data_IF_856555231458
#
_entry.id   IF_856555231458
#
_cell.length_a   1.000
_cell.length_b   1.000
_cell.length_c   1.000
_cell.angle_alpha   90.00
_cell.angle_beta   90.00
_cell.angle_gamma   90.00
#
_symmetry.space_group_name_H-M   'P 1'
#
loop_
_entity.id
_entity.type
_entity.pdbx_description
1 polymer ?
#
# COMPACT_ATOMS: atom_id res chain seq x y z
N UNK A 1 -8.49 22.30 -5.00
CA UNK A 1 -9.14 21.10 -4.20
C UNK A 1 -8.10 20.26 -3.29
N UNK A 2 -8.31 20.73 -1.94
CA UNK A 2 -7.69 20.04 -0.85
C UNK A 2 -7.60 19.05 -0.32
N UNK A 3 -6.67 17.83 -1.52
CA UNK A 3 -6.69 16.58 -1.10
C UNK A 3 -5.50 16.94 0.41
N UNK A 4 -6.78 16.40 1.69
CA UNK A 4 -6.18 15.42 2.73
C UNK A 4 -5.14 14.66 1.79
N UNK A 5 -4.53 14.36 1.84
CA UNK A 5 -3.18 13.04 1.89
C UNK A 5 -3.49 12.11 2.49
N UNK A 6 -4.66 11.88 2.63
CA UNK A 6 -4.85 10.23 3.19
C UNK A 6 -3.76 9.28 2.68
N UNK A 7 -3.53 8.62 4.04
CA UNK A 7 -2.52 7.26 3.22
C UNK A 7 -2.86 6.58 2.57
N UNK A 8 -4.41 6.50 2.27
CA UNK A 8 -4.88 5.47 1.55
C UNK A 8 -4.83 5.71 -0.04
N UNK A 9 -3.94 4.19 -0.22
CA UNK A 9 -3.41 4.08 -2.02
C UNK A 9 -4.95 3.40 -2.37
N UNK A 10 -5.26 3.67 -3.15
CA UNK A 10 -6.61 3.09 -3.92
C UNK A 10 -5.48 2.04 -5.34
N UNK A 11 -6.37 0.62 -4.86
CA UNK A 11 -5.50 -0.77 -5.95
C UNK A 11 -6.70 -0.68 -7.17
N UNK A 12 -5.72 -0.70 -8.43
CA UNK A 12 -6.78 -1.31 -9.13
C UNK A 12 -7.52 -2.16 -9.59
N UNK A 13 -7.17 -3.18 -8.66
CA UNK A 13 -7.77 -4.62 -8.39
C UNK A 13 -7.98 -4.44 -6.80
N UNK A 14 -9.18 -5.48 -6.66
CA UNK A 14 -9.73 -6.02 -5.33
C UNK A 14 -8.74 -7.33 -4.57
N UNK A 15 -8.42 -6.98 -3.87
CA UNK A 15 -7.89 -8.00 -2.72
C UNK A 15 -8.95 -9.11 -2.84
N UNK A 16 -8.89 -10.25 -3.54
CA UNK A 16 -9.78 -11.71 -2.77
C UNK A 16 -9.76 -12.14 -1.56
N UNK A 17 -8.29 -12.05 -1.34
CA UNK A 17 -8.13 -12.71 0.24
C UNK A 17 -7.07 -11.60 1.02
N UNK A 18 -7.37 -10.63 1.83
CA UNK A 18 -6.36 -9.77 2.12
C UNK A 18 -5.34 -10.42 3.08
N UNK A 19 -5.20 -11.11 3.34
CA UNK A 19 -4.41 -12.18 4.18
C UNK A 19 -3.00 -12.41 3.56
N UNK A 20 -3.81 -13.51 2.24
CA UNK A 20 -2.80 -13.67 1.36
C UNK A 20 -2.42 -12.49 0.75
N UNK A 21 -2.44 -11.36 0.37
CA UNK A 21 -2.00 -9.78 -0.02
C UNK A 21 -0.63 -10.27 1.15
N UNK A 22 -0.40 -10.30 2.17
CA UNK A 22 0.59 -10.34 3.14
C UNK A 22 1.76 -11.20 3.71
N UNK A 23 0.17 -12.50 3.10
CA UNK A 23 1.58 -13.87 3.50
C UNK A 23 2.13 -14.56 2.48
N UNK A 24 1.90 -14.03 0.99
CA UNK A 24 2.19 -14.43 -0.60
C UNK A 24 4.15 -14.01 -0.35
N UNK A 25 4.92 -14.60 -0.73
CA UNK A 25 5.96 -14.39 -0.68
C UNK A 25 5.95 -13.72 -2.13
N UNK A 26 5.13 -13.45 -2.95
CA UNK A 26 5.49 -12.90 -4.05
C UNK A 26 4.70 -11.35 -4.14
N UNK A 27 4.19 -10.91 -2.75
CA UNK A 27 3.68 -9.85 -2.58
C UNK A 27 4.93 -8.79 -2.59
N UNK A 28 5.22 -7.77 -3.61
CA UNK A 28 6.41 -6.39 -2.98
C UNK A 28 6.07 -5.54 -3.16
N UNK A 29 5.40 -4.70 -1.98
CA UNK A 29 5.46 -3.30 -1.53
C UNK A 29 6.42 -2.32 -1.23
N UNK A 30 6.58 -1.85 -1.77
CA UNK A 30 7.90 -0.24 -1.97
C UNK A 30 6.97 0.99 -1.70
N UNK A 31 7.65 1.78 -0.72
CA UNK A 31 7.62 2.82 -1.11
C UNK A 31 9.11 4.27 -1.25
N UNK A 32 9.25 4.63 -1.88
CA UNK A 32 10.50 5.42 -2.61
C UNK A 32 11.65 4.31 -2.57
N UNK A 33 10.91 2.99 -3.48
CA UNK A 33 12.11 1.99 -3.65
C UNK A 33 12.22 0.67 -1.93
N UNK A 34 12.30 1.65 -0.86
CA UNK A 34 11.85 0.97 0.30
C UNK A 34 11.03 -0.12 0.51
N UNK A 35 11.55 -1.43 1.16
CA UNK A 35 10.43 -2.21 1.37
C UNK A 35 9.45 -1.75 2.02
N UNK A 36 8.02 -2.13 2.32
CA UNK A 36 6.97 -1.72 3.61
C UNK A 36 6.81 -2.87 4.02
N UNK A 37 6.71 -3.53 5.36
CA UNK A 37 5.87 -4.43 5.70
C UNK A 37 4.70 -4.83 5.60
N UNK A 38 3.48 -6.04 5.83
CA UNK A 38 2.52 -5.46 5.82
C UNK A 38 2.13 -5.75 7.15
N UNK A 39 1.21 -4.72 7.58
CA UNK A 39 0.19 -5.05 9.03
C UNK A 39 1.57 -4.43 10.55
N UNK A 40 2.56 -4.33 9.69
CA UNK A 40 3.64 -3.50 10.63
C UNK A 40 3.08 -1.97 11.44
N UNK A 41 3.73 -1.62 12.40
CA UNK A 41 3.85 -0.40 12.77
C UNK A 41 4.26 1.03 11.58
N UNK A 42 5.16 0.23 10.76
CA UNK A 42 5.68 1.02 9.84
C UNK A 42 5.42 0.65 8.39
N UNK A 43 4.10 0.37 8.05
CA UNK A 43 4.24 -0.64 6.58
C UNK A 43 2.71 0.14 6.19
N UNK A 44 2.30 -1.25 5.50
CA UNK A 44 1.29 -0.98 4.73
C UNK A 44 -0.02 -1.86 5.52
N UNK A 45 -1.37 -1.58 5.32
CA UNK A 45 -2.42 -2.49 5.65
C UNK A 45 -3.48 -2.41 4.66
N UNK A 46 -4.28 -3.25 4.54
CA UNK A 46 -5.84 -3.33 3.85
C UNK A 46 -6.50 -2.94 4.79
N UNK A 47 -6.89 -1.40 3.89
CA UNK A 47 -8.08 -1.03 4.84
C UNK A 47 -9.08 -1.91 4.91
N UNK A 48 -9.68 -1.87 6.37
CA UNK A 48 -11.06 -2.56 7.02
C UNK A 48 -12.26 -1.76 6.38
N UNK A 49 -12.97 -2.86 5.79
CA UNK A 49 -14.07 -2.24 4.64
C UNK A 49 -14.10 -1.70 3.37
N UNK A 50 -13.01 -1.89 3.05
CA UNK A 50 -12.79 -1.74 1.77
C UNK A 50 -11.82 -2.87 1.24
N UNK A 51 -12.16 -3.25 -0.11
CA UNK A 51 -11.14 -4.22 -0.69
C UNK A 51 -10.15 -3.88 -1.89
N UNK A 52 -10.02 -2.59 -2.07
CA UNK A 52 -9.39 -2.13 -3.35
C UNK A 52 -8.94 -1.05 -3.01
N UNK A 53 -8.52 -0.82 -1.22
CA UNK A 53 -7.46 -0.18 -0.49
C UNK A 53 -6.69 -0.52 0.00
N UNK A 54 -5.16 0.45 -0.07
CA UNK A 54 -4.31 -0.12 1.00
C UNK A 54 -4.32 1.43 2.16
N UNK A 55 -4.08 1.29 3.15
CA UNK A 55 -3.38 2.52 4.33
C UNK A 55 -2.19 2.12 4.38
N UNK A 56 -1.26 2.76 4.33
CA UNK A 56 0.01 3.43 4.86
C UNK A 56 -0.01 3.47 6.15
N UNK A 57 0.56 3.61 7.39
CA UNK A 57 0.53 3.22 8.65
C UNK A 57 2.28 3.84 8.95
N UNK A 58 2.27 4.05 10.31
CA UNK A 58 3.67 4.77 10.47
C UNK A 58 4.40 5.72 9.83
N UNK A 59 5.67 5.68 10.07
CA UNK A 59 6.64 5.98 8.93
C UNK A 59 6.31 6.14 7.66
N UNK A 60 5.87 5.24 7.08
CA UNK A 60 5.16 5.24 5.73
C UNK A 60 4.15 6.16 5.10
N UNK A 61 3.36 6.39 5.94
CA UNK A 61 2.35 7.48 6.01
C UNK A 61 3.14 9.00 5.85
N UNK A 62 3.73 9.21 6.70
CA UNK A 62 4.74 10.30 6.78
C UNK A 62 5.56 10.76 5.61
N UNK A 63 5.85 9.57 5.33
CA UNK A 63 6.80 9.79 4.21
C UNK A 63 6.25 9.58 2.75
N UNK A 64 4.71 9.00 2.65
CA UNK A 64 3.58 9.51 1.90
C UNK A 64 3.31 10.48 1.58
N UNK A 65 2.95 11.43 3.05
CA UNK A 65 2.36 12.78 2.80
C UNK A 65 3.71 13.44 2.72
N UNK A 66 4.61 13.26 2.83
CA UNK A 66 5.99 14.07 2.01
C UNK A 66 5.71 14.92 0.85
N UNK A 67 5.07 14.17 0.12
CA UNK A 67 4.87 14.49 -1.40
C UNK A 67 5.33 13.87 -2.20
N UNK A 68 6.81 14.18 -2.82
CA UNK A 68 7.09 13.16 -3.82
C UNK A 68 7.57 11.97 -3.43
N UNK A 69 7.10 10.69 -3.05
CA UNK A 69 7.22 9.39 -3.00
C UNK A 69 6.72 8.64 -4.27
N UNK A 70 7.48 7.18 -4.76
CA UNK A 70 6.80 6.68 -5.65
C UNK A 70 6.53 5.44 -4.89
N UNK A 71 5.13 5.03 -4.92
CA UNK A 71 4.45 3.90 -4.28
C UNK A 71 4.79 2.66 -5.13
N UNK A 72 4.83 1.82 -4.58
CA UNK A 72 4.52 0.64 -6.14
C UNK A 72 4.75 -0.72 -5.26
N UNK A 73 3.50 -1.75 -5.44
CA UNK A 73 3.13 -2.70 -5.40
C UNK A 73 2.39 -3.62 -5.79
N UNK A 74 3.42 -4.58 -5.69
CA UNK A 74 3.22 -5.95 -6.79
C UNK A 74 2.75 -7.06 -6.26
N UNK A 75 1.86 -7.52 -6.28
CA UNK A 75 0.69 -8.40 -5.66
C UNK A 75 0.95 -9.95 -6.82
N UNK A 76 0.82 -11.27 -6.04
CA UNK A 76 0.82 -12.28 -7.06
C UNK A 76 -0.58 -12.15 -7.84
N UNK A 77 -1.97 -11.46 -7.53
CA UNK A 77 -2.92 -11.32 -7.66
C UNK A 77 -3.27 -10.35 -8.18
N UNK A 78 -2.23 -9.59 -8.79
CA UNK A 78 -1.95 -8.44 -9.76
C UNK A 78 -1.13 -7.10 -9.57
N UNK A 79 0.09 -7.31 -10.64
CA UNK A 79 1.01 -6.56 -9.89
C UNK A 79 0.33 -5.06 -10.79
N UNK A 80 0.66 -3.93 -9.43
CA UNK A 80 0.72 -2.54 -9.95
C UNK A 80 1.65 -1.72 -9.82
N UNK A 81 1.76 -1.14 -10.86
CA UNK A 81 2.96 0.41 -11.19
C UNK A 81 1.95 1.28 -11.04
N UNK A 82 2.10 2.05 -10.77
CA UNK A 82 1.59 3.64 -10.08
C UNK A 82 2.75 4.30 -10.67
N UNK A 83 2.73 4.93 -11.30
CA UNK A 83 3.95 6.30 -11.65
C UNK A 83 2.81 7.39 -11.21
#
# INVERSE_FOLDING_TARGET
>A
IGASISCDVQMDKRFDDKEKACNDPESDVRLNGEPLPCSDTDGWRVKPGADDVIELVGSACDTFKSGEVTFSAEFPCGAIVVE
#
